data_IF_044675804440
#
_entry.id   IF_044675804440
#
_cell.length_a   1.000
_cell.length_b   1.000
_cell.length_c   1.000
_cell.angle_alpha   90.00
_cell.angle_beta   90.00
_cell.angle_gamma   90.00
#
_symmetry.space_group_name_H-M   'P 1'
#
loop_
_entity.id
_entity.type
_entity.pdbx_description
1 polymer ?
#
# COMPACT_ATOMS: atom_id res chain seq x y z
N UNK A 1 9.17 29.26 -60.06
CA UNK A 1 8.82 29.70 -58.20
C UNK A 1 8.98 27.94 -57.63
N UNK A 2 9.72 27.24 -56.46
CA UNK A 2 9.91 25.88 -55.64
C UNK A 2 9.28 26.78 -54.29
N UNK A 3 8.23 25.90 -53.97
CA UNK A 3 7.67 26.64 -52.77
C UNK A 3 7.35 25.24 -51.89
N UNK A 4 8.62 25.46 -50.78
CA UNK A 4 8.61 24.70 -49.84
C UNK A 4 7.57 24.26 -48.55
N UNK A 5 7.33 23.60 -48.37
CA UNK A 5 6.03 23.54 -47.43
C UNK A 5 6.78 22.79 -46.32
N UNK A 6 7.59 23.26 -45.41
CA UNK A 6 8.18 22.53 -44.36
C UNK A 6 6.63 22.50 -43.08
N UNK A 7 6.33 21.17 -43.24
CA UNK A 7 5.45 20.43 -41.91
C UNK A 7 6.32 20.21 -40.45
N UNK A 8 5.99 21.47 -39.79
CA UNK A 8 6.69 20.49 -38.53
C UNK A 8 5.77 20.13 -37.47
N UNK A 9 5.91 19.19 -37.23
CA UNK A 9 5.14 18.06 -36.69
C UNK A 9 5.46 18.43 -35.41
N UNK A 10 5.07 19.03 -34.46
CA UNK A 10 4.98 19.26 -32.78
C UNK A 10 4.39 17.77 -32.34
N UNK A 11 5.19 17.05 -31.86
CA UNK A 11 5.36 15.73 -30.66
C UNK A 11 4.89 16.52 -29.43
N UNK A 12 3.45 16.33 -29.17
CA UNK A 12 3.01 16.25 -27.83
C UNK A 12 3.27 15.16 -27.25
N UNK A 13 4.19 14.87 -26.17
CA UNK A 13 4.17 13.51 -25.86
C UNK A 13 3.15 13.36 -24.58
N UNK A 14 2.12 12.57 -24.61
CA UNK A 14 1.21 12.30 -23.65
C UNK A 14 2.23 11.05 -22.82
N UNK A 15 2.14 11.07 -21.54
CA UNK A 15 2.91 10.38 -21.07
C UNK A 15 1.40 9.67 -20.41
N UNK A 16 1.23 8.33 -20.85
CA UNK A 16 -0.28 7.61 -20.13
C UNK A 16 0.33 7.23 -18.74
N UNK A 17 -0.59 7.13 -17.44
CA UNK A 17 0.22 6.74 -16.50
C UNK A 17 -0.49 5.06 -16.63
N UNK A 18 0.71 4.34 -16.22
CA UNK A 18 0.20 2.99 -15.79
C UNK A 18 -1.01 2.74 -15.15
N UNK A 19 -1.96 2.19 -15.45
CA UNK A 19 -2.62 1.76 -14.10
C UNK A 19 -1.71 0.91 -13.09
N UNK A 20 -1.76 1.72 -11.85
CA UNK A 20 -1.07 0.52 -10.68
C UNK A 20 -2.13 -0.55 -9.94
N UNK A 21 -1.29 -1.91 -9.67
CA UNK A 21 -2.11 -2.92 -9.11
C UNK A 21 -2.24 -2.72 -8.20
N UNK A 22 -3.57 -2.93 -7.24
CA UNK A 22 -3.67 -2.72 -6.26
C UNK A 22 -4.20 -4.07 -5.83
N UNK A 23 -3.66 -3.66 -4.46
CA UNK A 23 -3.91 -5.05 -3.55
C UNK A 23 -4.72 -5.08 -2.29
N UNK A 24 -5.76 -4.89 -2.75
CA UNK A 24 -6.87 -5.19 -1.82
C UNK A 24 -7.38 -6.21 -0.34
N UNK A 25 -6.38 -7.50 -0.79
CA UNK A 25 -7.01 -8.33 0.37
C UNK A 25 -8.19 -8.87 0.18
N UNK A 26 -8.63 -9.01 -0.51
CA UNK A 26 -9.93 -9.69 -0.37
C UNK A 26 -10.08 -10.79 -1.08
N UNK A 27 -8.91 -11.44 -1.71
CA UNK A 27 -8.91 -12.74 -2.31
C UNK A 27 -8.57 -14.17 -0.75
N UNK A 28 -7.92 -13.57 0.22
CA UNK A 28 -7.74 -13.84 1.17
C UNK A 28 -8.74 -14.32 2.03
N UNK A 29 -8.73 -16.15 2.66
CA UNK A 29 -9.95 -16.57 3.13
C UNK A 29 -9.54 -15.54 4.61
N UNK A 30 -11.16 -15.34 5.26
CA UNK A 30 -11.57 -15.19 6.34
C UNK A 30 -13.15 -14.97 6.80
N UNK A 31 -13.39 -15.41 7.66
CA UNK A 31 -15.08 -15.28 8.16
C UNK A 31 -15.21 -14.12 8.48
N UNK A 32 -16.34 -13.57 8.28
CA UNK A 32 -16.75 -12.54 8.80
C UNK A 32 -16.22 -12.53 10.08
N UNK A 33 -15.82 -10.90 10.49
CA UNK A 33 -15.58 -10.58 11.59
C UNK A 33 -14.42 -11.22 12.48
N UNK A 34 -13.06 -12.04 11.58
CA UNK A 34 -12.36 -12.89 11.37
C UNK A 34 -11.32 -12.07 11.37
N UNK A 35 -9.69 -13.19 11.72
CA UNK A 35 -8.70 -12.86 11.36
C UNK A 35 -7.54 -13.97 11.34
N UNK A 36 -6.76 -13.98 10.46
CA UNK A 36 -5.75 -15.00 10.69
C UNK A 36 -4.01 -14.30 10.78
N UNK A 37 -3.54 -14.85 11.99
CA UNK A 37 -2.57 -14.30 12.47
C UNK A 37 -1.38 -15.17 12.27
N UNK A 38 -0.77 -16.64 11.37
CA UNK A 38 -0.24 -17.47 11.63
C UNK A 38 -0.15 -18.80 12.35
N UNK A 39 -1.79 -19.00 12.74
CA UNK A 39 -1.61 -19.95 13.22
C UNK A 39 -1.79 -21.51 12.41
N UNK A 40 -0.53 -21.93 13.21
CA UNK A 40 -0.05 -23.51 12.32
C UNK A 40 -1.34 -24.70 12.31
N UNK A 41 -2.02 -24.69 13.14
CA UNK A 41 -3.17 -25.84 13.03
C UNK A 41 -4.44 -25.01 12.76
N UNK A 42 -4.65 -23.98 12.31
CA UNK A 42 -5.44 -23.95 11.26
C UNK A 42 -6.09 -24.89 9.99
N UNK A 43 -7.22 -25.12 9.76
CA UNK A 43 -7.62 -25.76 8.82
C UNK A 43 -8.00 -24.96 7.33
N UNK A 44 -8.12 -25.84 6.39
CA UNK A 44 -8.52 -24.92 5.19
C UNK A 44 -9.78 -24.01 5.64
N UNK A 45 -9.63 -23.16 4.15
CA UNK A 45 -8.89 -22.34 3.81
C UNK A 45 -7.82 -21.65 4.04
N UNK A 46 -7.54 -21.35 5.59
CA UNK A 46 -6.97 -20.61 6.16
C UNK A 46 -5.19 -20.94 5.69
N UNK A 47 -5.02 -22.49 5.95
CA UNK A 47 -4.08 -22.62 5.99
C UNK A 47 -3.05 -23.34 4.70
N UNK A 48 -4.09 -22.69 3.48
CA UNK A 48 -3.70 -23.14 2.36
C UNK A 48 -2.79 -21.71 1.44
N UNK A 49 -3.20 -20.72 2.40
CA UNK A 49 -3.10 -19.22 1.69
C UNK A 49 -1.23 -18.95 2.54
N UNK A 50 -0.92 -19.89 3.14
CA UNK A 50 0.63 -19.32 3.63
C UNK A 50 1.59 -20.24 3.38
N UNK A 51 2.59 -20.16 3.17
CA UNK A 51 3.90 -20.89 3.32
C UNK A 51 4.57 -21.24 4.49
N UNK A 52 5.26 -22.23 5.07
CA UNK A 52 5.73 -22.22 6.07
C UNK A 52 7.20 -22.77 5.49
N UNK A 53 7.91 -21.25 6.19
CA UNK A 53 9.45 -21.19 5.79
C UNK A 53 10.16 -22.09 6.70
N UNK A 54 10.02 -22.31 8.35
CA UNK A 54 10.60 -22.93 9.59
C UNK A 54 9.97 -22.64 10.78
N UNK A 55 10.40 -23.34 11.44
CA UNK A 55 10.11 -23.02 13.18
C UNK A 55 11.97 -23.33 13.92
N UNK A 56 11.66 -22.55 14.80
CA UNK A 56 12.91 -22.36 15.75
C UNK A 56 12.32 -21.88 17.35
N UNK A 57 13.46 -22.21 18.26
CA UNK A 57 12.76 -21.77 19.54
C UNK A 57 12.12 -20.41 19.66
N UNK A 58 11.60 -19.95 20.30
CA UNK A 58 11.14 -18.41 20.37
C UNK A 58 12.29 -17.74 21.70
N UNK A 59 12.38 -16.61 21.23
CA UNK A 59 13.09 -15.92 22.32
C UNK A 59 12.13 -15.57 23.35
N UNK A 60 11.19 -15.93 23.52
CA UNK A 60 10.80 -15.91 24.95
C UNK A 60 9.81 -17.20 25.44
N UNK A 61 10.97 -18.54 24.77
CA UNK A 61 10.28 -19.74 24.89
C UNK A 61 9.21 -20.25 24.24
N UNK A 62 9.06 -20.97 23.54
CA UNK A 62 8.03 -21.78 22.61
C UNK A 62 8.27 -22.24 21.17
N UNK A 63 7.75 -22.47 20.65
CA UNK A 63 7.95 -22.48 19.00
C UNK A 63 7.81 -21.58 17.94
N UNK A 64 8.53 -21.22 17.44
CA UNK A 64 8.10 -19.62 16.42
C UNK A 64 8.13 -20.49 15.58
N UNK A 65 7.16 -20.13 14.11
CA UNK A 65 7.24 -20.83 13.33
C UNK A 65 7.16 -19.39 12.10
N UNK A 66 8.01 -19.15 11.40
CA UNK A 66 8.42 -18.12 10.14
C UNK A 66 7.53 -18.54 9.57
N UNK A 67 6.71 -17.90 8.43
CA UNK A 67 5.55 -17.87 7.41
C UNK A 67 5.58 -16.72 6.75
N UNK A 68 5.38 -17.25 5.27
CA UNK A 68 4.89 -15.75 4.22
C UNK A 68 3.53 -16.17 3.98
N UNK A 69 2.53 -15.12 4.03
CA UNK A 69 1.49 -15.43 2.83
C UNK A 69 1.34 -14.40 1.85
N UNK A 70 0.31 -14.35 0.56
CA UNK A 70 1.03 -13.46 -0.39
C UNK A 70 -0.17 -13.13 -0.80
N UNK A 71 -0.82 -11.61 -1.55
CA UNK A 71 -2.21 -11.09 -2.19
C UNK A 71 -1.33 -10.67 -3.24
N UNK A 72 -2.13 -10.59 -4.46
CA UNK A 72 -1.47 -9.91 -5.59
C UNK A 72 0.03 -10.00 -6.22
N UNK A 73 0.31 -11.33 -5.49
CA UNK A 73 2.06 -11.82 -5.82
C UNK A 73 3.09 -10.87 -5.54
N UNK A 74 2.45 -10.52 -4.22
CA UNK A 74 3.62 -9.31 -3.18
C UNK A 74 3.12 -10.39 -1.93
N UNK A 75 4.20 -10.92 -1.38
CA UNK A 75 4.23 -11.72 0.00
C UNK A 75 4.79 -10.87 1.35
N UNK A 76 4.43 -11.03 2.38
CA UNK A 76 3.77 -10.62 3.46
C UNK A 76 4.42 -11.58 4.68
N UNK A 77 5.42 -10.81 5.19
CA UNK A 77 5.87 -11.53 6.34
C UNK A 77 5.15 -12.31 7.64
N UNK A 78 5.14 -13.19 8.12
CA UNK A 78 4.67 -13.51 9.48
C UNK A 78 5.68 -14.51 10.83
N UNK A 79 5.18 -14.63 11.97
CA UNK A 79 5.53 -15.58 12.58
C UNK A 79 4.39 -15.52 13.50
N UNK A 80 4.87 -16.65 14.28
CA UNK A 80 3.59 -17.41 14.96
C UNK A 80 4.05 -18.29 16.36
N UNK A 81 3.85 -18.63 17.53
CA UNK A 81 4.32 -19.17 18.50
C UNK A 81 3.24 -19.67 18.93
N UNK A 82 3.26 -21.10 18.86
CA UNK A 82 2.39 -22.22 18.68
C UNK A 82 1.95 -22.33 20.47
N UNK A 83 3.32 -21.94 20.95
CA UNK A 83 2.70 -22.19 22.84
C UNK A 83 2.01 -21.21 23.21
N UNK A 84 1.89 -19.69 22.71
CA UNK A 84 1.39 -19.03 23.37
C UNK A 84 0.82 -18.21 22.25
N UNK A 85 0.34 -18.37 21.38
CA UNK A 85 -0.87 -17.74 20.27
C UNK A 85 -0.34 -16.70 20.29
N UNK A 86 0.91 -16.18 20.20
CA UNK A 86 1.45 -14.80 20.04
C UNK A 86 1.82 -14.79 18.49
N UNK A 87 1.63 -13.40 17.56
CA UNK A 87 2.18 -13.30 16.56
C UNK A 87 2.71 -12.39 16.28
N UNK A 88 3.79 -12.13 14.88
CA UNK A 88 4.70 -10.70 14.63
C UNK A 88 4.45 -10.47 12.96
N UNK A 89 4.75 -9.19 12.49
CA UNK A 89 4.99 -9.06 11.29
C UNK A 89 3.55 -8.93 10.80
N UNK A 90 3.09 -9.44 9.70
CA UNK A 90 1.84 -9.43 9.22
C UNK A 90 0.77 -10.72 9.36
N UNK A 91 -0.73 -9.88 9.73
CA UNK A 91 -1.99 -10.51 9.76
C UNK A 91 -2.83 -10.24 8.21
N UNK A 92 -3.82 -10.82 8.40
CA UNK A 92 -4.84 -10.56 7.83
C UNK A 92 -6.58 -10.26 8.25
N UNK A 93 -7.30 -9.41 8.56
CA UNK A 93 -8.54 -8.74 8.96
C UNK A 93 -9.54 -8.88 8.48
N UNK A 94 -10.65 -8.99 9.07
CA UNK A 94 -12.15 -8.00 8.53
C UNK A 94 -12.67 -7.36 9.61
N UNK A 95 -12.24 -7.39 10.91
CA UNK A 95 -13.07 -7.17 12.21
C UNK A 95 -13.01 -5.53 12.21
N UNK A 96 -14.50 -5.16 11.85
CA UNK A 96 -14.78 -3.64 12.13
C UNK A 96 -15.10 -3.35 13.20
N UNK A 97 -14.68 -3.77 14.37
CA UNK A 97 -15.20 -3.48 15.69
C UNK A 97 -13.63 -2.14 16.09
N UNK A 98 -14.11 -0.62 15.92
CA UNK A 98 -13.49 0.82 16.12
C UNK A 98 -13.84 0.78 17.72
N UNK A 99 -14.15 -0.26 18.35
CA UNK A 99 -14.55 0.54 20.23
C UNK A 99 -14.61 -0.11 21.28
N UNK A 100 -14.22 -1.42 20.92
CA UNK A 100 -13.54 -2.19 22.04
C UNK A 100 -12.40 -2.03 22.41
N UNK A 101 -11.83 -1.78 23.82
CA UNK A 101 -10.25 -1.37 24.10
C UNK A 101 -9.79 -2.68 24.46
N UNK A 102 -8.86 -2.82 24.14
CA UNK A 102 -7.53 -3.62 24.99
C UNK A 102 -6.70 -4.73 23.76
N UNK A 103 -6.00 -5.74 24.11
CA UNK A 103 -5.15 -6.55 23.01
C UNK A 103 -6.03 -7.58 22.16
N UNK A 104 -7.59 -7.64 22.86
CA UNK A 104 -7.96 -8.90 22.12
C UNK A 104 -8.76 -8.75 21.06
N UNK A 105 -8.86 -6.74 21.08
CA UNK A 105 -9.43 -6.60 19.83
C UNK A 105 -7.74 -6.20 18.53
N UNK A 106 -6.68 -6.53 18.61
CA UNK A 106 -5.64 -6.16 18.10
C UNK A 106 -5.69 -5.93 16.31
N UNK A 107 -6.81 -6.52 15.93
CA UNK A 107 -6.65 -7.15 14.60
C UNK A 107 -8.30 -6.58 13.70
N UNK A 108 -8.69 -5.33 14.60
CA UNK A 108 -9.56 -4.35 13.81
C UNK A 108 -8.59 -3.34 13.49
N UNK A 109 -9.54 -3.00 12.68
CA UNK A 109 -8.63 -1.38 11.82
C UNK A 109 -9.54 -0.05 13.18
N UNK A 110 -8.60 0.70 13.59
CA UNK A 110 -9.40 1.68 13.86
C UNK A 110 -10.72 2.76 12.90
N UNK A 111 -10.66 2.67 11.58
CA UNK A 111 -11.21 3.53 10.50
C UNK A 111 -12.84 2.49 10.82
N UNK A 112 -12.59 0.71 11.56
CA UNK A 112 -13.97 0.17 11.62
C UNK A 112 -14.55 -0.73 10.25
N UNK A 113 -13.17 -0.89 9.36
CA UNK A 113 -13.33 -2.28 8.43
C UNK A 113 -12.32 -1.76 7.81
N UNK A 114 -12.48 -2.52 6.20
CA UNK A 114 -11.27 -1.80 5.07
C UNK A 114 -11.43 -0.86 5.04
N UNK A 115 -10.54 -0.48 3.94
CA UNK A 115 -10.21 1.08 3.11
C UNK A 115 -11.94 0.83 2.03
N UNK A 116 -11.92 2.28 1.70
CA UNK A 116 -12.54 2.46 0.83
C UNK A 116 -12.29 3.27 -0.43
N UNK A 117 -10.64 3.48 0.20
CA UNK A 117 -9.88 4.46 -1.10
C UNK A 117 -9.94 5.55 -1.12
N UNK A 118 -11.00 6.32 -0.36
CA UNK A 118 -11.16 7.70 0.00
C UNK A 118 -11.53 8.24 1.31
N UNK A 119 -10.74 7.62 2.10
CA UNK A 119 -10.62 7.78 3.65
C UNK A 119 -11.72 7.18 4.63
N UNK A 120 -12.76 6.73 3.95
CA UNK A 120 -13.70 5.76 4.73
C UNK A 120 -13.60 4.13 4.82
N UNK A 121 -14.38 3.38 5.49
CA UNK A 121 -14.17 1.96 5.85
C UNK A 121 -15.57 1.55 5.52
N UNK A 122 -15.27 -0.04 4.65
CA UNK A 122 -16.07 -0.92 4.21
C UNK A 122 -15.93 -1.88 5.29
N UNK A 123 -17.24 -2.18 6.46
CA UNK A 123 -17.25 -2.80 6.98
C UNK A 123 -17.06 -4.30 6.60
N UNK A 124 -16.34 -5.27 7.00
CA UNK A 124 -16.07 -6.04 6.68
C UNK A 124 -15.22 -6.92 5.19
N UNK A 125 -14.84 -5.33 4.74
CA UNK A 125 -13.64 -5.59 3.97
C UNK A 125 -12.35 -5.96 4.56
N UNK A 126 -11.70 -6.47 3.64
CA UNK A 126 -10.30 -7.10 4.38
C UNK A 126 -9.06 -6.33 4.29
N UNK A 127 -8.40 -5.88 5.19
CA UNK A 127 -7.33 -5.82 5.12
C UNK A 127 -6.08 -6.45 6.18
N UNK A 128 -4.57 -5.85 5.67
CA UNK A 128 -3.63 -6.31 6.59
C UNK A 128 -3.24 -5.72 7.99
N UNK A 129 -2.87 -6.27 8.41
CA UNK A 129 -2.56 -5.75 10.13
C UNK A 129 -0.66 -6.24 10.04
N UNK A 130 0.03 -4.72 10.58
CA UNK A 130 1.00 -4.76 11.06
C UNK A 130 1.62 -5.01 12.20
N UNK A 131 2.06 -6.33 12.94
CA UNK A 131 2.11 -6.07 14.21
C UNK A 131 3.85 -5.69 14.84
N UNK A 132 4.24 -5.30 15.40
CA UNK A 132 6.15 -5.61 15.83
C UNK A 132 7.05 -4.88 14.49
N UNK A 133 7.78 -5.80 14.29
CA UNK A 133 8.19 -5.60 12.50
C UNK A 133 8.04 -6.72 12.20
N UNK A 134 7.88 -6.52 10.63
CA UNK A 134 8.30 -7.72 9.49
C UNK A 134 8.10 -6.79 7.97
N UNK A 135 8.48 -7.64 6.91
CA UNK A 135 9.12 -7.18 5.91
C UNK A 135 7.88 -7.66 4.90
N UNK A 136 7.55 -6.95 3.52
CA UNK A 136 6.94 -6.66 2.27
C UNK A 136 7.91 -7.26 1.42
N UNK A 137 8.05 -8.58 0.70
CA UNK A 137 8.69 -8.60 -0.80
C UNK A 137 7.46 -7.99 -1.93
N UNK A 138 8.35 -7.50 -2.76
CA UNK A 138 7.84 -7.06 -3.99
C UNK A 138 8.11 -8.31 -5.33
N UNK A 139 7.12 -8.56 -6.33
CA UNK A 139 7.83 -8.80 -7.55
C UNK A 139 8.73 -8.13 -8.56
N UNK A 140 9.60 -8.81 -8.96
CA UNK A 140 10.91 -8.26 -9.35
C UNK A 140 10.78 -7.15 -10.02
N UNK A 141 9.74 -7.10 -10.71
CA UNK A 141 9.49 -5.64 -11.96
C UNK A 141 8.49 -4.50 -11.31
N UNK A 142 8.44 -5.04 -9.78
CA UNK A 142 7.15 -3.65 -8.92
C UNK A 142 8.39 -2.93 -8.24
N UNK A 143 7.63 -1.65 -8.24
CA UNK A 143 8.14 -1.09 -7.08
C UNK A 143 6.34 -0.53 -6.18
N UNK A 144 7.10 -0.32 -5.00
CA UNK A 144 5.28 0.37 -4.04
C UNK A 144 5.40 1.81 -4.78
N UNK A 145 3.93 2.17 -4.61
CA UNK A 145 4.01 3.53 -4.95
C UNK A 145 3.13 3.85 -3.74
N UNK A 146 1.81 3.58 -3.22
CA UNK A 146 1.08 4.18 -2.27
C UNK A 146 0.64 3.00 -1.35
N UNK A 147 -0.08 3.59 -0.33
CA UNK A 147 -0.90 2.28 0.34
C UNK A 147 -1.95 3.08 1.41
N UNK A 148 -3.22 2.58 1.85
CA UNK A 148 -3.83 3.20 2.70
C UNK A 148 -3.62 2.93 4.37
N UNK A 149 -3.45 3.45 5.33
CA UNK A 149 -2.60 3.07 6.78
C UNK A 149 -3.89 3.30 7.54
N UNK A 150 -3.76 3.32 9.07
CA UNK A 150 -4.49 3.64 9.80
C UNK A 150 -4.19 2.82 11.14
N UNK A 151 -4.64 3.33 12.49
CA UNK A 151 -4.35 2.59 13.54
C UNK A 151 -4.66 1.24 13.78
N UNK A 152 -4.54 -0.07 14.57
CA UNK A 152 -5.61 -0.62 14.56
C UNK A 152 -6.10 0.30 15.67
N UNK A 153 -7.85 -0.85 16.26
CA UNK A 153 -8.73 -0.15 17.62
C UNK A 153 -7.67 -0.15 18.64
N UNK A 154 -7.33 -0.93 18.76
CA UNK A 154 -6.68 -1.45 20.46
C UNK A 154 -5.56 0.04 20.40
N UNK A 155 -4.56 -0.35 19.54
CA UNK A 155 -3.49 0.65 19.35
C UNK A 155 -3.91 2.71 19.75
N UNK A 156 -5.31 2.40 18.72
CA UNK A 156 -6.00 4.17 19.43
C UNK A 156 -6.52 4.30 19.91
N UNK A 157 -7.33 3.51 20.44
CA UNK A 157 -8.33 3.29 21.88
C UNK A 157 -7.16 3.73 23.45
N UNK A 158 -6.05 2.95 23.23
CA UNK A 158 -5.07 2.70 23.86
C UNK A 158 -4.44 4.05 24.03
N UNK A 159 -4.00 4.73 23.54
CA UNK A 159 -3.25 6.42 23.02
C UNK A 159 -4.54 7.24 23.00
N UNK A 160 -5.91 6.57 22.59
CA UNK A 160 -6.61 8.04 23.29
C UNK A 160 -7.27 7.97 24.76
N UNK A 161 -7.23 6.67 25.58
CA UNK A 161 -8.02 6.50 26.66
C UNK A 161 -7.05 6.12 27.66
N UNK A 162 -5.79 5.58 27.31
CA UNK A 162 -4.58 5.61 28.33
C UNK A 162 -5.26 3.58 28.47
N UNK A 163 -4.53 2.88 29.18
CA UNK A 163 -5.03 1.65 29.49
C UNK A 163 -3.73 1.44 30.72
N UNK A 164 -3.49 -0.22 31.43
CA UNK A 164 -2.71 -0.23 32.27
C UNK A 164 -1.02 -0.25 31.91
N UNK A 165 -0.98 -0.66 30.65
CA UNK A 165 0.05 -0.49 30.64
C UNK A 165 1.14 0.82 30.01
N UNK A 166 -0.35 1.76 29.11
CA UNK A 166 -0.08 2.82 28.12
C UNK A 166 -0.21 3.89 28.76
N UNK A 167 -0.09 5.03 29.03
CA UNK A 167 -0.86 6.59 29.23
C UNK A 167 -1.13 6.57 28.00
N UNK A 168 -2.63 7.76 28.36
CA UNK A 168 -2.88 8.35 27.27
C UNK A 168 -2.22 9.76 27.29
N UNK A 169 -2.29 10.11 25.40
CA UNK A 169 -1.38 10.66 24.94
C UNK A 169 -2.17 12.15 24.85
N UNK A 170 -1.09 13.01 24.92
CA UNK A 170 -1.79 14.54 25.51
C UNK A 170 -1.39 14.05 27.46
N UNK A 171 -1.36 13.32 27.76
CA UNK A 171 -1.62 13.34 29.49
C UNK A 171 -3.13 14.09 29.74
N UNK A 172 -3.37 13.97 31.23
CA UNK A 172 -4.68 14.83 31.73
C UNK A 172 -4.84 16.16 31.26
N UNK A 173 -3.53 16.84 30.87
CA UNK A 173 -3.72 18.53 30.70
C UNK A 173 -4.11 18.58 29.39
N UNK A 174 -4.07 17.43 27.87
CA UNK A 174 -4.01 17.53 26.95
C UNK A 174 -2.72 18.23 25.84
N UNK A 175 -1.71 18.45 26.73
CA UNK A 175 -0.35 19.17 26.45
C UNK A 175 0.93 17.94 26.31
N UNK A 176 0.73 17.06 26.54
CA UNK A 176 2.15 16.19 26.67
C UNK A 176 2.21 16.01 25.37
N UNK A 177 3.60 16.37 25.18
CA UNK A 177 4.35 15.82 24.02
C UNK A 177 4.57 14.67 23.77
N UNK A 178 3.41 13.78 23.03
CA UNK A 178 3.28 12.49 22.84
C UNK A 178 3.15 11.85 20.73
N UNK A 179 3.50 10.90 20.89
CA UNK A 179 3.78 10.32 19.04
C UNK A 179 3.39 8.72 18.74
N UNK A 180 3.18 8.28 18.18
CA UNK A 180 3.42 7.22 17.64
C UNK A 180 4.12 7.39 16.08
N UNK A 181 4.69 6.66 15.84
CA UNK A 181 5.20 6.31 14.38
C UNK A 181 5.15 4.89 13.79
N UNK A 182 5.21 4.72 12.46
CA UNK A 182 5.71 3.94 11.57
C UNK A 182 6.49 4.03 10.72
N UNK A 183 7.88 3.62 10.65
CA UNK A 183 8.88 3.95 9.89
C UNK A 183 8.95 2.55 8.80
N UNK A 184 8.73 3.16 7.76
CA UNK A 184 9.09 1.84 6.44
C UNK A 184 10.27 2.35 5.69
N UNK A 185 11.15 1.04 5.38
CA UNK A 185 12.41 1.27 5.27
C UNK A 185 12.28 0.28 3.88
N UNK A 186 12.83 1.15 2.59
CA UNK A 186 12.83 0.10 1.29
C UNK A 186 14.62 -0.26 0.94
N UNK A 187 14.07 -1.59 1.14
CA UNK A 187 15.96 -2.33 0.93
C UNK A 187 15.86 -3.14 -0.96
N UNK A 188 17.38 -2.83 -1.17
CA UNK A 188 17.39 -3.71 -2.37
C UNK A 188 17.25 -5.21 -2.28
N UNK A 189 17.42 -5.54 -1.47
CA UNK A 189 17.16 -7.25 -1.43
C UNK A 189 15.86 -7.80 -1.02
N UNK A 190 15.67 -8.60 -0.83
CA UNK A 190 14.38 -9.80 -0.15
C UNK A 190 14.36 -9.41 1.44
N UNK A 191 13.41 -9.83 2.10
CA UNK A 191 13.20 -10.10 3.70
C UNK A 191 14.01 -8.91 4.43
N UNK A 192 13.49 -7.79 3.80
CA UNK A 192 14.21 -6.75 4.16
C UNK A 192 15.91 -6.54 4.89
N UNK A 193 16.68 -7.31 3.70
CA UNK A 193 17.82 -7.12 3.77
C UNK A 193 18.47 -6.62 2.77
N UNK A 194 19.93 -6.50 2.52
CA UNK A 194 20.98 -5.52 1.61
C UNK A 194 20.94 -3.93 2.06
N UNK A 195 21.44 -3.37 1.02
CA UNK A 195 21.30 -1.74 0.82
C UNK A 195 20.13 -0.98 1.34
N UNK A 196 19.86 -0.09 2.44
CA UNK A 196 19.20 0.86 2.70
C UNK A 196 18.85 1.59 1.49
N UNK A 197 17.59 2.30 0.43
CA UNK A 197 17.48 2.69 -0.35
C UNK A 197 16.58 4.15 -0.28
N UNK A 198 15.72 4.03 0.64
CA UNK A 198 14.96 5.31 1.06
C UNK A 198 13.68 4.57 2.13
N UNK A 199 12.95 5.58 2.71
CA UNK A 199 12.36 5.56 4.26
C UNK A 199 11.23 6.46 4.24
N UNK A 200 10.27 6.26 4.94
CA UNK A 200 9.01 6.87 4.65
C UNK A 200 8.50 6.72 6.44
N UNK A 201 8.28 7.69 6.95
CA UNK A 201 8.17 8.25 8.23
C UNK A 201 6.20 8.51 8.46
N UNK A 202 5.67 7.83 9.34
CA UNK A 202 4.29 8.02 9.27
C UNK A 202 3.81 8.29 10.46
N UNK A 203 3.36 9.42 11.06
CA UNK A 203 2.60 9.29 11.95
C UNK A 203 1.54 9.09 12.44
N UNK A 204 0.97 8.35 13.06
CA UNK A 204 -0.31 7.22 13.55
C UNK A 204 -1.02 7.87 14.75
N UNK A 205 0.13 8.63 15.53
CA UNK A 205 -0.77 9.63 16.20
C UNK A 205 0.71 11.10 16.64
N UNK A 206 0.23 12.15 16.59
CA UNK A 206 0.97 13.57 16.89
C UNK A 206 0.63 14.33 17.81
N UNK A 207 1.25 14.78 19.05
CA UNK A 207 0.81 15.47 20.01
C UNK A 207 1.73 17.09 20.48
N UNK A 208 2.57 16.67 19.41
CA UNK A 208 3.97 17.42 19.43
C UNK A 208 3.79 18.55 18.91
N UNK A 209 2.50 19.14 18.37
CA UNK A 209 2.59 20.55 17.61
C UNK A 209 2.14 21.73 18.85
N UNK A 210 2.70 22.88 18.36
CA UNK A 210 2.66 24.03 19.58
C UNK A 210 1.33 24.31 19.56
N UNK A 211 -0.06 24.17 18.92
CA UNK A 211 -0.87 24.55 18.81
C UNK A 211 -1.53 22.97 18.84
N UNK A 212 -2.30 22.55 20.08
CA UNK A 212 -2.87 21.29 20.21
C UNK A 212 -4.38 20.96 19.77
N UNK A 213 -4.77 21.99 18.92
CA UNK A 213 -5.75 21.91 18.11
C UNK A 213 -5.57 21.25 16.68
N UNK A 214 -4.12 20.73 16.33
CA UNK A 214 -3.57 20.34 15.29
C UNK A 214 -3.41 18.62 15.83
N UNK A 215 -3.78 18.38 17.07
CA UNK A 215 -3.22 17.47 17.64
C UNK A 215 -3.99 16.04 17.03
N UNK A 216 -3.49 15.01 17.07
CA UNK A 216 -4.11 13.92 16.39
C UNK A 216 -4.19 12.34 16.44
N UNK A 217 -4.50 11.59 16.74
CA UNK A 217 -5.08 9.70 16.60
C UNK A 217 -5.56 9.56 14.94
N UNK A 218 -4.89 8.71 14.22
CA UNK A 218 -5.52 8.52 12.65
C UNK A 218 -6.25 7.56 12.45
N UNK A 219 -7.23 7.89 12.86
CA UNK A 219 -8.72 7.06 13.44
C UNK A 219 -9.43 6.57 11.41
N UNK A 220 -9.25 7.53 11.07
CA UNK A 220 -9.65 6.92 9.28
C UNK A 220 -8.21 6.55 8.91
N UNK A 221 -8.94 5.75 7.60
CA UNK A 221 -7.72 5.73 6.18
C UNK A 221 -7.28 6.80 5.97
N UNK A 222 -5.73 7.12 5.73
CA UNK A 222 -4.91 8.00 4.98
C UNK A 222 -4.19 7.24 4.08
N UNK A 223 -4.02 8.13 2.83
CA UNK A 223 -3.57 7.19 2.04
C UNK A 223 -2.03 7.99 2.20
N UNK A 224 -1.20 6.77 2.17
CA UNK A 224 0.13 7.79 2.05
C UNK A 224 1.28 7.21 0.77
N UNK A 225 2.38 8.36 0.50
CA UNK A 225 3.34 8.03 -0.83
C UNK A 225 4.22 6.82 -0.65
N UNK A 226 4.47 5.97 -1.01
CA UNK A 226 5.82 5.18 -0.82
C UNK A 226 6.93 5.45 -1.32
N UNK A 227 6.88 6.50 -2.58
CA UNK A 227 8.20 6.37 -3.28
C UNK A 227 9.32 7.02 -3.37
N UNK A 228 8.76 7.20 -1.85
CA UNK A 228 10.40 7.98 -1.80
C UNK A 228 11.32 6.70 -1.05
N UNK A 229 10.54 5.54 -0.40
CA UNK A 229 11.15 3.60 -0.60
C UNK A 229 11.96 3.46 -2.33
N UNK A 230 12.09 4.12 -3.57
CA UNK A 230 12.53 4.07 -4.39
C UNK A 230 12.09 2.31 -4.87
N UNK A 231 13.23 1.87 -5.40
CA UNK A 231 13.19 0.62 -6.57
C UNK A 231 13.27 -0.42 -5.74
N UNK A 232 12.66 -0.44 -4.09
CA UNK A 232 12.89 -1.30 -3.02
C UNK A 232 13.08 -2.51 -3.35
N UNK A 233 13.62 -4.09 -3.23
CA UNK A 233 12.93 -5.16 -3.50
C UNK A 233 11.98 -6.02 -2.55
N UNK A 234 12.30 -5.42 -1.15
CA UNK A 234 11.51 -5.81 0.05
C UNK A 234 11.55 -4.09 0.99
N UNK A 235 10.19 -3.82 1.80
CA UNK A 235 9.74 -3.16 2.51
C UNK A 235 9.79 -3.86 3.70
N UNK A 236 10.36 -3.29 4.82
CA UNK A 236 10.26 -3.40 6.05
C UNK A 236 9.67 -2.57 7.06
N UNK A 237 8.94 -2.58 8.35
CA UNK A 237 8.76 -1.59 9.12
C UNK A 237 9.08 -1.82 10.72
N UNK A 238 9.19 -0.34 11.08
CA UNK A 238 9.31 -0.45 12.60
C UNK A 238 8.66 0.47 13.66
N UNK A 239 8.39 0.39 14.72
CA UNK A 239 7.75 1.69 15.36
C UNK A 239 8.77 2.42 16.19
N UNK A 240 8.47 3.91 16.26
CA UNK A 240 8.72 4.61 17.09
C UNK A 240 7.45 5.57 18.15
N UNK A 241 7.90 5.21 19.20
CA UNK A 241 6.62 6.08 20.25
C UNK A 241 7.58 7.00 21.24
N UNK A 242 6.86 8.14 21.95
CA UNK A 242 7.26 8.55 23.09
C UNK A 242 6.99 8.04 24.52
N UNK A 243 6.01 7.03 24.89
CA UNK A 243 5.28 6.84 25.39
C UNK A 243 6.76 4.98 25.86
N UNK A 244 7.91 5.24 26.10
CA UNK A 244 8.36 4.36 26.72
C UNK A 244 8.73 4.01 27.94
N UNK A 245 8.75 2.53 28.20
CA UNK A 245 9.58 2.14 30.29
C UNK A 245 10.34 1.43 29.63
N UNK A 246 10.69 0.97 30.77
CA UNK A 246 11.93 0.10 30.94
C UNK A 246 11.97 -0.95 30.54
N UNK A 247 10.78 -1.45 30.03
CA UNK A 247 10.88 -2.64 29.00
C UNK A 247 10.96 -2.48 27.45
N UNK A 248 10.45 -1.35 27.38
CA UNK A 248 10.40 -0.80 25.56
C UNK A 248 9.30 0.01 25.48
N UNK A 249 8.49 0.43 24.40
CA UNK A 249 7.32 0.69 24.03
C UNK A 249 6.10 0.25 25.23
N UNK A 250 5.67 1.21 25.55
CA UNK A 250 4.21 0.59 26.40
C UNK A 250 2.98 0.45 25.47
N UNK A 251 2.90 1.46 24.40
CA UNK A 251 2.24 1.86 23.29
C UNK A 251 1.75 0.50 22.51
N UNK A 252 0.53 0.07 22.28
CA UNK A 252 0.37 -1.56 21.22
C UNK A 252 0.99 -0.84 20.01
N UNK A 253 1.90 -2.00 19.38
CA UNK A 253 2.49 -1.72 18.35
C UNK A 253 2.04 -2.21 16.82
N UNK A 254 0.61 -1.72 16.66
CA UNK A 254 -0.93 -2.02 15.60
C UNK A 254 -1.35 -1.28 14.77
N UNK A 255 -0.94 -1.54 13.82
CA UNK A 255 -1.41 -0.65 12.72
C UNK A 255 -2.15 -1.73 11.44
N UNK A 256 -3.16 -1.09 10.71
CA UNK A 256 -4.22 -1.78 9.52
C UNK A 256 -3.26 -0.94 8.57
N UNK A 257 -3.02 -1.51 7.27
CA UNK A 257 -3.01 -1.23 5.86
C UNK A 257 -3.78 -1.52 4.99
N UNK A 258 -4.41 -1.17 3.82
CA UNK A 258 -5.16 -1.37 2.85
C UNK A 258 -4.83 -1.04 1.62
N UNK A 259 -5.47 -1.15 0.33
CA UNK A 259 -5.58 -0.89 -0.99
C UNK A 259 -3.86 -0.58 -1.53
N UNK A 260 -3.09 -1.22 -1.08
CA UNK A 260 -1.46 -1.43 -1.72
C UNK A 260 -0.95 -1.31 -3.12
N UNK A 261 -0.91 -0.28 -3.17
CA UNK A 261 -0.71 0.14 -4.97
C UNK A 261 1.24 -0.36 -5.25
N UNK A 262 1.57 -0.97 -6.03
CA UNK A 262 1.97 -1.32 -6.47
C UNK A 262 2.72 -1.00 -8.23
N UNK A 263 3.41 -0.47 -9.18
CA UNK A 263 3.45 -0.48 -9.98
C UNK A 263 4.70 -1.46 -10.92
N UNK A 264 4.71 -1.57 -12.14
CA UNK A 264 5.18 -2.40 -13.06
C UNK A 264 6.14 -1.16 -13.93
N UNK A 265 7.68 -1.34 -13.21
CA UNK A 265 8.98 -0.38 -13.59
C UNK A 265 9.55 -0.61 -15.08
N UNK A 266 9.15 -1.65 -15.22
CA UNK A 266 9.47 -2.96 -16.45
C UNK A 266 8.37 -2.31 -17.72
N UNK A 267 7.27 -1.80 -17.99
CA UNK A 267 7.18 -1.69 -18.82
C UNK A 267 6.89 0.16 -19.43
N UNK A 268 8.29 0.38 -20.00
CA UNK A 268 8.27 1.45 -20.91
C UNK A 268 6.99 1.60 -22.29
N UNK A 269 6.40 2.64 -22.12
CA UNK A 269 4.87 2.93 -22.40
C UNK A 269 5.10 2.74 -23.74
N UNK A 270 4.82 1.79 -24.75
CA UNK A 270 4.95 1.47 -26.33
C UNK A 270 4.31 3.20 -26.66
N UNK A 271 4.42 3.88 -27.81
CA UNK A 271 4.44 4.52 -28.09
C UNK A 271 3.56 4.67 -29.09
N UNK A 272 2.03 4.13 -29.20
CA UNK A 272 1.31 3.27 -30.42
C UNK A 272 1.97 4.24 -31.54
N UNK A 273 1.99 3.63 -32.59
CA UNK A 273 2.72 3.75 -33.73
C UNK A 273 1.70 3.41 -34.80
N UNK A 274 0.20 4.11 -34.64
CA UNK A 274 -0.57 3.56 -35.62
C UNK A 274 -1.47 4.51 -36.03
N UNK A 275 -2.44 5.24 -34.92
CA UNK A 275 -3.74 5.87 -35.72
C UNK A 275 -3.65 7.44 -36.20
N UNK A 276 -2.19 8.00 -35.58
CA UNK A 276 -2.15 9.07 -36.62
C UNK A 276 -1.62 9.07 -37.74
N UNK A 277 -0.71 7.94 -38.14
CA UNK A 277 -0.06 7.59 -39.30
C UNK A 277 -1.26 7.15 -40.46
N UNK A 278 -2.40 5.88 -39.78
CA UNK A 278 -3.43 5.85 -40.39
C UNK A 278 -4.35 6.94 -40.62
N UNK A 279 -4.88 7.93 -39.96
CA UNK A 279 -5.64 8.77 -40.17
C UNK A 279 -4.86 9.87 -41.35
N UNK A 280 -3.73 10.16 -41.17
CA UNK A 280 -2.93 10.67 -41.99
C UNK A 280 -2.82 10.65 -43.15
N UNK A 281 -2.93 8.85 -43.95
CA UNK A 281 -2.72 8.27 -44.84
C UNK A 281 -4.35 8.58 -45.47
N UNK A 282 -4.94 8.36 -44.87
CA UNK A 282 -6.25 8.61 -45.86
C UNK A 282 -6.90 10.32 -45.90
N UNK A 283 -6.41 10.90 -44.87
CA UNK A 283 -6.29 12.48 -45.43
C UNK A 283 -5.57 12.57 -47.03
N UNK A 284 -4.46 12.20 -47.18
CA UNK A 284 -3.56 12.16 -48.05
C UNK A 284 -4.28 11.64 -49.25
N UNK A 285 -4.69 10.17 -48.98
CA UNK A 285 -5.39 9.50 -50.18
C UNK A 285 -6.74 10.56 -51.20
N UNK A 286 -7.50 11.09 -49.87
CA UNK A 286 -8.38 11.80 -50.02
C UNK A 286 -7.92 13.21 -51.10
N UNK A 287 -6.89 13.80 -50.86
CA UNK A 287 -6.79 15.16 -51.37
C UNK A 287 -5.96 14.77 -52.55
N UNK A 288 -4.96 13.55 -52.84
CA UNK A 288 -4.67 13.35 -53.65
C UNK A 288 -5.74 12.87 -55.32
N UNK A 289 -6.88 11.81 -54.83
CA UNK A 289 -8.23 11.70 -55.61
C UNK A 289 -9.09 12.80 -55.89
N UNK A 290 -9.13 13.64 -55.27
CA UNK A 290 -9.80 15.26 -55.48
C UNK A 290 -9.37 15.79 -56.60
N UNK A 291 -7.75 15.81 -56.36
CA UNK A 291 -6.90 16.42 -57.27
C UNK A 291 -6.86 15.78 -58.69
N UNK A 292 -7.22 14.87 -58.71
CA UNK A 292 -6.79 14.20 -59.89
C UNK A 292 -8.12 13.86 -60.66
N UNK A 293 -9.17 14.30 -59.93
CA UNK A 293 -10.66 14.79 -60.54
C UNK A 293 -10.75 15.90 -61.19
N UNK A 294 -10.08 17.10 -60.90
CA UNK A 294 -10.45 18.36 -61.12
C UNK A 294 -9.46 18.68 -62.36
N UNK A 295 -8.18 17.72 -62.49
CA UNK A 295 -7.53 18.21 -63.92
C UNK A 295 -8.25 17.02 -64.93
N UNK A 296 -9.24 16.22 -64.62
CA UNK A 296 -9.85 15.71 -66.30
C UNK A 296 -10.86 16.79 -66.34
N UNK A 297 -11.22 17.11 -65.24
CA UNK A 297 -12.70 18.33 -65.61
C UNK A 297 -12.06 19.17 -66.33
N UNK A 298 -10.69 20.15 -66.12
CA UNK A 298 -9.99 20.85 -66.86
C UNK A 298 -9.74 20.33 -67.89
N UNK A 299 -9.39 19.31 -68.55
CA UNK A 299 -9.19 18.78 -69.98
C UNK A 299 -9.92 18.70 -70.99
N UNK A 300 -11.27 18.66 -70.34
CA UNK A 300 -12.80 18.33 -71.06
C UNK A 300 -13.42 19.61 -72.02
N UNK A 301 -13.05 20.72 -70.85
CA UNK A 301 -13.41 22.31 -71.14
C UNK A 301 -12.16 23.10 -72.40
N UNK A 302 -11.61 22.43 -72.77
CA UNK A 302 -10.67 23.00 -73.46
C UNK A 302 -10.43 22.05 -75.15
N UNK A 303 -11.51 21.18 -75.01
CA UNK A 303 -11.73 20.11 -76.23
C UNK A 303 -13.26 20.85 -77.23
N UNK A 304 -13.63 21.81 -77.03
CA UNK A 304 -14.99 22.18 -77.83
C UNK A 304 -14.21 23.40 -78.50
#
# INVERSE_FOLDING_TARGET
>A
MRIVAILLLALLSFQHAQAGMVIDFESLPVNSGGYYNGDTSAGAPLRDNYTHLGSAPGSYGGTEHSQVWAAGGVEFSNTYNSDYDSWGGWSWSNVADSTTPGYSNQYASFAGGGSDGAGGSVAGGTYAVGFGSGYINLPSNMSAKSMDITNATYTGLSMQDGDFFSKKFGGDSGNDPDFLRVIFSGFDDLNGTGNLLGSLVVSLADFTFADNSQDFILSDWANIDLTSLGGARSISFSFESSDVGPYGVNTPLYFAIDNFTVEDFSVTPVPEPSMLVLLGSFAAATATLRGFRRKKLARTDEAV
#
